data_IF_735081032315
#
_entry.id   IF_735081032315
#
_cell.length_a   1.000
_cell.length_b   1.000
_cell.length_c   1.000
_cell.angle_alpha   90.00
_cell.angle_beta   90.00
_cell.angle_gamma   90.00
#
_symmetry.space_group_name_H-M   'P 1'
#
loop_
_entity.id
_entity.type
_entity.pdbx_description
1 polymer ?
#
# COMPACT_ATOMS: atom_id res chain seq x y z
N UNK A 1 9.55 3.18 -41.39
CA UNK A 1 9.22 2.65 -40.32
C UNK A 1 10.16 2.44 -38.79
N UNK A 2 9.42 3.56 -38.02
CA UNK A 2 9.29 3.23 -36.68
C UNK A 2 8.48 3.61 -35.85
N UNK A 3 7.15 3.39 -36.26
CA UNK A 3 5.65 3.51 -35.40
C UNK A 3 5.33 2.59 -34.53
N UNK A 4 6.57 0.99 -34.96
CA UNK A 4 6.41 0.14 -33.95
C UNK A 4 6.58 0.02 -32.28
N UNK A 5 7.83 0.56 -32.12
CA UNK A 5 8.20 0.17 -30.77
C UNK A 5 8.10 1.44 -29.26
N UNK A 6 7.27 2.47 -30.17
CA UNK A 6 6.66 3.20 -28.64
C UNK A 6 5.34 2.84 -28.76
N UNK A 7 4.48 1.81 -29.67
CA UNK A 7 3.30 1.83 -28.81
C UNK A 7 3.16 0.34 -28.01
N UNK A 8 4.23 -0.25 -28.32
CA UNK A 8 4.33 -1.34 -27.73
C UNK A 8 4.98 -0.97 -25.85
N UNK A 9 5.84 -0.04 -25.98
CA UNK A 9 6.41 0.36 -24.44
C UNK A 9 5.12 1.42 -23.95
N UNK A 10 4.18 2.19 -24.50
CA UNK A 10 3.27 2.78 -23.72
C UNK A 10 2.05 1.58 -23.46
N UNK A 11 1.97 0.70 -23.88
CA UNK A 11 0.90 -0.90 -23.59
C UNK A 11 1.40 -1.09 -22.32
N UNK A 12 2.41 -1.48 -21.99
CA UNK A 12 3.26 -2.00 -21.15
C UNK A 12 3.32 -1.36 -19.93
N UNK A 13 3.65 -0.11 -19.76
CA UNK A 13 2.87 0.95 -18.93
C UNK A 13 1.91 0.80 -18.53
N UNK A 14 0.56 0.86 -19.32
CA UNK A 14 -0.24 0.72 -19.01
C UNK A 14 -0.42 -0.12 -17.81
N UNK A 15 -0.42 -1.46 -18.89
CA UNK A 15 -0.74 -2.30 -18.22
C UNK A 15 -0.66 -2.59 -16.74
N UNK A 16 0.69 -2.14 -16.47
CA UNK A 16 1.49 -2.19 -15.11
C UNK A 16 0.58 -1.12 -14.24
N UNK A 17 0.62 0.24 -14.63
CA UNK A 17 -0.53 0.80 -14.06
C UNK A 17 -2.04 0.51 -13.79
N UNK A 18 -2.24 0.08 -14.03
CA UNK A 18 -3.58 -0.82 -14.37
C UNK A 18 -3.66 -1.92 -13.32
N UNK A 19 -2.60 -2.60 -13.22
CA UNK A 19 -2.57 -4.04 -12.53
C UNK A 19 -1.94 -3.58 -10.83
N UNK A 20 -1.66 -2.36 -10.65
CA UNK A 20 -0.97 -1.73 -9.56
C UNK A 20 -1.87 -1.13 -8.65
N UNK A 21 -2.63 -0.73 -9.48
CA UNK A 21 -4.38 0.72 -9.32
C UNK A 21 -5.29 -1.22 -8.97
N UNK A 22 -5.89 -2.08 -9.40
CA UNK A 22 -6.54 -2.97 -9.27
C UNK A 22 -5.98 -3.68 -7.99
N UNK A 23 -4.94 -4.16 -7.59
CA UNK A 23 -3.87 -4.34 -6.55
C UNK A 23 -3.78 -4.10 -5.12
N UNK A 24 -3.63 -2.54 -5.29
CA UNK A 24 -3.53 -2.09 -4.27
C UNK A 24 -4.95 -1.22 -3.92
N UNK A 25 -5.54 -0.08 -4.79
CA UNK A 25 -6.65 -0.10 -4.04
C UNK A 25 -8.39 -0.48 -3.86
N UNK A 26 -8.52 -1.22 -5.52
CA UNK A 26 -9.51 -2.64 -5.28
C UNK A 26 -9.01 -3.40 -4.51
N UNK A 27 -8.21 -4.04 -3.56
CA UNK A 27 -8.35 -5.60 -3.40
C UNK A 27 -7.91 -5.34 -1.53
N UNK A 28 -7.38 -3.87 -1.77
CA UNK A 28 -7.23 -3.53 -0.11
C UNK A 28 -8.40 -2.83 0.06
N UNK A 29 -8.93 -2.19 -0.91
CA UNK A 29 -10.87 -1.90 0.19
C UNK A 29 -11.31 -3.21 0.09
N UNK A 30 -11.47 -3.96 -0.77
CA UNK A 30 -12.81 -5.12 -0.94
C UNK A 30 -12.13 -5.64 0.63
N UNK A 31 -10.79 -6.27 0.73
CA UNK A 31 -10.09 -6.96 1.83
C UNK A 31 -10.74 -6.13 3.12
N UNK A 32 -10.41 -4.97 3.10
CA UNK A 32 -11.09 -4.16 4.23
C UNK A 32 -12.55 -4.42 4.57
N UNK A 33 -13.32 -4.53 3.43
CA UNK A 33 -14.77 -4.76 3.77
C UNK A 33 -15.04 -6.27 4.13
N UNK A 34 -13.95 -7.27 3.78
CA UNK A 34 -14.43 -8.46 4.06
C UNK A 34 -14.20 -8.77 5.75
N UNK A 35 -12.95 -8.14 6.29
CA UNK A 35 -12.98 -8.22 7.23
C UNK A 35 -13.36 -7.44 8.50
N UNK A 36 -14.18 -6.16 8.21
CA UNK A 36 -15.15 -5.47 8.75
C UNK A 36 -16.73 -6.53 8.74
N UNK A 37 -17.04 -7.18 7.77
CA UNK A 37 -18.27 -8.29 7.74
C UNK A 37 -17.88 -9.55 8.97
N UNK A 38 -16.85 -9.54 8.55
CA UNK A 38 -16.17 -11.08 9.65
C UNK A 38 -16.30 -10.04 11.34
N UNK A 39 -15.74 -9.16 10.95
CA UNK A 39 -16.28 -8.45 12.62
C UNK A 39 -17.45 -8.46 13.35
N UNK A 40 -18.39 -7.82 12.09
CA UNK A 40 -20.10 -7.73 12.33
C UNK A 40 -20.52 -8.70 12.65
N UNK A 41 -19.98 -9.91 11.47
CA UNK A 41 -20.88 -11.20 12.23
C UNK A 41 -20.30 -12.09 13.66
N UNK A 42 -19.16 -11.90 14.38
CA UNK A 42 -18.89 -11.91 15.26
C UNK A 42 -19.29 -10.85 16.68
N UNK A 43 -20.08 -10.12 16.08
CA UNK A 43 -20.56 -9.10 16.83
C UNK A 43 -21.66 -8.54 16.88
N UNK A 44 -22.48 -9.37 16.11
CA UNK A 44 -23.80 -9.22 16.04
C UNK A 44 -24.71 -7.61 15.73
N UNK A 45 -23.24 -6.62 15.04
CA UNK A 45 -23.71 -5.63 14.38
C UNK A 45 -24.13 -5.27 13.02
N UNK A 46 -25.25 -4.95 13.03
CA UNK A 46 -25.79 -4.78 11.88
C UNK A 46 -25.56 -3.67 10.55
N UNK A 47 -24.98 -2.49 11.53
CA UNK A 47 -24.66 -1.50 11.26
C UNK A 47 -23.48 -1.54 10.63
N UNK A 48 -22.75 -2.03 11.18
CA UNK A 48 -21.07 -2.49 10.78
C UNK A 48 -21.45 -3.30 9.52
N UNK A 49 -22.14 -4.37 9.54
CA UNK A 49 -22.39 -4.96 8.22
C UNK A 49 -22.84 -3.98 6.88
N UNK A 50 -23.90 -3.33 7.02
CA UNK A 50 -24.24 -2.66 6.66
C UNK A 50 -23.07 -1.37 5.61
N UNK A 51 -22.13 -0.71 6.60
CA UNK A 51 -20.84 0.27 6.10
C UNK A 51 -20.17 -0.52 5.46
N UNK A 52 -19.87 -1.99 5.73
CA UNK A 52 -18.90 -2.66 4.91
C UNK A 52 -19.63 -3.14 3.60
N UNK A 53 -21.11 -3.68 3.33
CA UNK A 53 -21.40 -3.89 2.29
C UNK A 53 -21.75 -2.29 0.88
N UNK A 54 -22.06 -1.25 1.89
CA UNK A 54 -22.03 0.07 0.91
C UNK A 54 -20.18 0.31 0.37
N UNK A 55 -19.73 0.00 1.14
CA UNK A 55 -18.25 0.37 0.90
C UNK A 55 -17.83 -0.28 -0.03
N UNK A 56 -18.15 -1.78 0.25
CA UNK A 56 -17.49 -2.64 -1.06
C UNK A 56 -18.58 -1.95 -2.65
N UNK A 57 -19.56 -2.48 -1.99
CA UNK A 57 -20.55 -1.81 -3.31
C UNK A 57 -20.03 -0.46 -3.92
N UNK A 58 -19.49 0.53 -3.34
CA UNK A 58 -18.63 1.81 -3.69
C UNK A 58 -17.30 1.71 -4.72
N UNK A 59 -17.14 0.76 -4.31
CA UNK A 59 -15.34 -0.04 -4.49
C UNK A 59 -15.85 -0.28 -6.68
N UNK A 60 -16.74 -1.36 -6.41
CA UNK A 60 -17.36 -2.35 -7.67
C UNK A 60 -18.16 -1.10 -8.22
N UNK A 61 -19.07 -0.23 -8.21
CA UNK A 61 -19.98 0.94 -8.83
C UNK A 61 -18.67 1.99 -9.64
N UNK A 62 -17.17 1.67 -8.93
CA UNK A 62 -16.80 2.85 -10.01
C UNK A 62 -16.49 2.28 -11.49
N UNK A 63 -16.30 3.33 -11.84
CA UNK A 63 -15.87 3.09 -13.86
C UNK A 63 -14.74 3.39 -13.51
N UNK A 64 -14.03 1.67 -13.57
CA UNK A 64 -12.65 1.38 -13.62
C UNK A 64 -11.97 1.74 -15.18
N UNK A 65 -13.11 1.71 -15.89
CA UNK A 65 -12.46 1.74 -17.40
C UNK A 65 -11.93 3.23 -17.89
N UNK A 66 -12.31 3.98 -17.15
CA UNK A 66 -12.02 5.52 -16.95
C UNK A 66 -10.17 6.04 -16.07
N UNK A 67 -9.74 4.88 -15.84
CA UNK A 67 -8.64 5.11 -15.16
C UNK A 67 -7.94 6.50 -16.09
N UNK A 68 -8.19 7.90 -15.91
CA UNK A 68 -7.34 8.97 -16.36
C UNK A 68 -6.50 9.04 -15.97
N UNK A 69 -5.03 8.66 -16.92
CA UNK A 69 -3.92 8.64 -16.63
C UNK A 69 -2.88 10.44 -16.42
N UNK A 70 -4.39 11.36 -16.18
CA UNK A 70 -3.70 12.79 -15.70
C UNK A 70 -4.06 13.17 -14.61
N UNK A 71 -4.29 11.95 -13.78
CA UNK A 71 -4.31 12.20 -12.77
C UNK A 71 -3.19 10.93 -11.28
N UNK A 72 -1.79 11.17 -11.78
CA UNK A 72 -1.03 11.16 -11.05
C UNK A 72 -1.09 11.55 -9.36
N UNK A 73 -2.49 10.74 -8.33
CA UNK A 73 -2.97 11.48 -7.70
C UNK A 73 -1.73 11.71 -6.79
N UNK A 74 -1.52 13.16 -6.05
CA UNK A 74 -0.25 13.36 -5.61
C UNK A 74 -0.06 12.84 -4.56
N UNK A 75 1.29 11.75 -4.02
CA UNK A 75 1.23 10.75 -2.76
C UNK A 75 0.72 11.42 -1.46
N UNK A 76 0.64 12.43 -1.19
CA UNK A 76 -0.18 12.58 -0.51
C UNK A 76 -1.47 12.43 -0.29
N UNK A 77 -1.91 12.10 -1.56
CA UNK A 77 -3.77 12.39 -1.38
C UNK A 77 -3.76 10.70 -1.73
N UNK A 78 -2.29 9.94 -2.13
CA UNK A 78 -2.70 8.13 -2.06
C UNK A 78 -2.54 8.23 -0.67
N UNK A 79 -1.50 8.27 -0.11
CA UNK A 79 -1.24 8.32 1.37
C UNK A 79 -2.20 8.06 1.99
N UNK A 80 -3.45 9.47 2.16
CA UNK A 80 -4.31 9.63 2.64
C UNK A 80 -5.31 8.47 2.57
N UNK A 81 -5.68 8.31 1.37
CA UNK A 81 -6.75 6.89 1.06
C UNK A 81 -6.24 5.79 1.41
N UNK A 82 -4.92 5.30 1.62
CA UNK A 82 -4.20 4.32 1.92
C UNK A 82 -5.04 4.08 3.44
N UNK A 83 -4.65 5.37 4.35
CA UNK A 83 -5.31 5.33 5.81
C UNK A 83 -6.64 5.29 6.00
N UNK A 84 -7.53 5.95 5.09
CA UNK A 84 -8.90 5.99 4.75
C UNK A 84 -9.36 4.43 4.79
N UNK A 85 -8.99 3.72 3.49
CA UNK A 85 -8.88 2.41 3.28
C UNK A 85 -9.05 1.49 4.25
N UNK A 86 -8.24 1.38 5.21
CA UNK A 86 -8.13 0.74 6.07
C UNK A 86 -8.94 1.08 7.70
N UNK A 87 -9.89 2.27 7.25
CA UNK A 87 -10.39 2.70 8.91
C UNK A 87 -11.50 2.18 9.48
N UNK A 88 -11.15 1.61 10.80
CA UNK A 88 -12.15 0.84 11.24
C UNK A 88 -11.62 -0.86 11.45
N UNK A 89 -10.20 -1.02 10.67
CA UNK A 89 -9.72 -1.95 10.87
C UNK A 89 -8.50 -2.35 11.71
N UNK A 90 -8.04 -0.53 11.36
CA UNK A 90 -6.55 -0.69 11.76
C UNK A 90 -6.28 1.14 12.13
N UNK A 91 -5.53 1.53 13.14
CA UNK A 91 -4.87 2.84 13.53
C UNK A 91 -3.37 2.88 12.63
N UNK A 92 -3.60 3.62 11.69
CA UNK A 92 -2.50 4.13 10.58
C UNK A 92 -2.20 5.48 10.83
N UNK A 93 -0.66 5.94 11.35
CA UNK A 93 0.02 6.81 11.45
C UNK A 93 1.29 7.52 10.22
N UNK A 94 1.32 8.06 9.77
CA UNK A 94 2.58 7.75 8.70
C UNK A 94 3.10 9.83 8.91
N UNK A 95 4.40 9.47 8.71
CA UNK A 95 5.05 10.28 8.97
C UNK A 95 6.38 10.75 8.26
N UNK A 96 6.54 11.14 6.79
CA UNK A 96 7.22 11.29 6.13
C UNK A 96 7.84 12.52 5.62
N UNK A 97 9.50 12.30 5.63
CA UNK A 97 9.46 14.05 4.94
C UNK A 97 8.56 14.63 3.65
N UNK A 98 8.94 15.51 3.51
CA UNK A 98 8.31 16.58 2.82
C UNK A 98 8.37 16.16 1.26
N UNK A 99 7.20 15.89 0.73
CA UNK A 99 7.27 15.93 -0.77
C UNK A 99 8.15 16.12 -1.61
N UNK A 100 8.64 17.96 -1.15
CA UNK A 100 9.16 18.10 -2.36
C UNK A 100 10.68 18.22 -2.22
N UNK A 101 11.24 17.70 -1.56
CA UNK A 101 12.64 16.67 -0.66
C UNK A 101 13.07 14.73 -1.44
N UNK A 102 11.99 14.67 -2.32
CA UNK A 102 11.77 13.24 -2.62
C UNK A 102 12.13 13.58 -4.12
N UNK A 103 13.11 13.11 -4.95
CA UNK A 103 11.93 12.65 -6.64
C UNK A 103 11.25 11.90 -6.61
N UNK A 104 10.45 12.09 -8.06
CA UNK A 104 8.89 11.62 -8.48
C UNK A 104 9.26 9.88 -8.06
N UNK A 105 10.21 9.70 -8.57
CA UNK A 105 10.53 8.17 -8.87
C UNK A 105 10.34 7.33 -7.12
N UNK A 106 11.43 8.33 -6.25
CA UNK A 106 11.49 7.80 -4.90
C UNK A 106 10.17 8.03 -4.33
N UNK A 107 9.55 8.95 -4.19
CA UNK A 107 8.49 9.01 -3.86
C UNK A 107 7.14 8.29 -4.04
N UNK A 108 6.92 7.79 -5.51
CA UNK A 108 6.51 6.52 -6.17
C UNK A 108 6.49 5.27 -5.55
N UNK A 109 7.31 4.72 -5.33
CA UNK A 109 8.38 3.40 -4.86
C UNK A 109 7.86 3.58 -3.29
N UNK A 110 7.96 4.38 -2.75
CA UNK A 110 7.91 4.74 -1.20
C UNK A 110 6.71 4.34 -0.92
N UNK A 111 5.13 5.13 -1.67
CA UNK A 111 4.13 4.57 -1.26
C UNK A 111 3.70 3.78 -1.84
N UNK A 112 3.96 2.96 -2.83
CA UNK A 112 4.01 1.72 -3.23
C UNK A 112 4.41 0.34 -2.03
N UNK A 113 5.73 0.00 -1.57
CA UNK A 113 6.08 -0.02 -1.02
C UNK A 113 5.45 0.06 0.64
N UNK A 114 4.86 1.29 1.12
CA UNK A 114 4.21 1.63 2.78
C UNK A 114 2.79 0.89 2.00
N UNK A 115 1.89 1.00 1.31
CA UNK A 115 0.52 0.13 0.65
C UNK A 115 0.55 -1.23 0.62
N UNK A 116 2.00 -1.91 0.53
CA UNK A 116 2.03 -3.43 0.56
C UNK A 116 2.46 -3.83 1.52
N UNK A 117 2.91 -3.02 2.93
CA UNK A 117 3.58 -2.83 3.92
C UNK A 117 2.01 -3.15 4.93
N UNK A 118 1.61 -1.74 4.43
CA UNK A 118 0.69 -1.89 5.80
C UNK A 118 -0.46 -2.99 4.96
N UNK A 119 -0.77 -3.43 4.29
CA UNK A 119 -1.82 -4.76 3.58
C UNK A 119 -1.32 -6.19 4.13
N UNK A 120 0.09 -5.81 4.08
CA UNK A 120 0.51 -7.43 4.84
C UNK A 120 0.64 -7.44 6.23
N UNK A 121 0.43 -6.13 6.70
CA UNK A 121 0.69 -6.83 8.39
C UNK A 121 -0.60 -6.57 8.35
N UNK A 122 -1.70 -5.87 8.05
CA UNK A 122 -3.52 -6.34 8.55
C UNK A 122 -3.66 -7.60 7.73
N UNK A 123 -3.39 -8.08 6.62
CA UNK A 123 -4.10 -9.63 6.23
C UNK A 123 -2.99 -10.50 7.28
N UNK A 124 -1.82 -10.41 7.38
CA UNK A 124 -0.89 -11.64 7.75
C UNK A 124 -0.51 -11.82 9.47
N UNK A 125 -0.30 -10.41 10.09
CA UNK A 125 0.05 -10.12 11.11
C UNK A 125 -1.57 -9.84 12.01
N UNK A 126 -2.28 -9.59 11.12
CA UNK A 126 -3.53 -9.10 11.54
C UNK A 126 -3.22 -7.72 12.85
N UNK A 127 -2.69 -7.16 11.89
CA UNK A 127 -1.68 -5.36 12.60
C UNK A 127 -3.34 -4.94 13.18
N UNK A 128 -3.50 -4.37 14.07
CA UNK A 128 -4.14 -3.07 14.53
C UNK A 128 -3.52 -1.65 14.51
N UNK A 129 -2.27 -1.21 14.72
CA UNK A 129 -1.53 -0.33 15.01
C UNK A 129 -0.93 -0.60 13.59
N UNK A 130 -0.11 0.28 13.38
CA UNK A 130 0.45 0.72 12.14
C UNK A 130 1.69 2.06 12.50
N UNK A 131 2.50 1.88 12.53
CA UNK A 131 3.33 3.18 12.84
C UNK A 131 4.27 3.78 11.09
N UNK A 132 4.34 4.32 10.36
CA UNK A 132 5.27 4.54 9.19
C UNK A 132 5.99 5.81 9.73
N UNK A 133 7.10 5.63 9.32
CA UNK A 133 8.29 6.83 9.31
C UNK A 133 9.54 6.91 8.67
N UNK A 134 9.95 7.99 8.13
CA UNK A 134 10.79 8.34 7.40
C UNK A 134 11.83 9.20 7.17
N UNK A 135 13.32 9.03 6.94
CA UNK A 135 14.10 9.69 7.30
C UNK A 135 14.84 9.96 6.92
N UNK A 136 15.39 11.42 5.64
CA UNK A 136 15.89 11.40 4.23
C UNK A 136 17.26 12.15 5.12
N UNK A 137 18.35 10.97 5.07
CA UNK A 137 19.48 11.60 4.82
C UNK A 137 20.34 11.17 3.55
N UNK A 138 20.66 12.72 3.10
CA UNK A 138 21.76 12.59 2.14
C UNK A 138 20.47 12.42 0.77
N UNK A 139 21.23 11.59 -0.30
CA UNK A 139 20.33 10.63 -1.08
C UNK A 139 19.76 9.37 -0.62
N UNK A 140 19.54 9.10 0.71
CA UNK A 140 18.99 8.16 1.10
C UNK A 140 17.72 8.23 1.74
N UNK A 141 16.47 7.44 1.20
CA UNK A 141 15.36 7.77 2.09
C UNK A 141 15.44 6.32 2.91
N UNK A 142 15.42 6.54 4.38
CA UNK A 142 15.25 5.18 4.88
C UNK A 142 13.42 5.51 5.89
N UNK A 143 12.43 4.14 5.40
CA UNK A 143 11.85 4.40 5.48
C UNK A 143 11.99 2.79 7.16
N UNK A 144 10.82 3.50 8.41
CA UNK A 144 10.41 2.19 9.26
C UNK A 144 9.18 2.21 9.27
N UNK A 145 8.64 0.91 9.61
CA UNK A 145 7.20 0.51 9.43
C UNK A 145 7.38 -0.46 10.86
N UNK A 146 6.22 0.06 11.96
CA UNK A 146 6.19 -0.67 12.54
C UNK A 146 4.40 -1.15 12.99
N UNK A 147 4.54 -2.31 13.43
CA UNK A 147 2.82 -2.87 13.34
C UNK A 147 3.31 -3.75 15.13
N UNK A 148 2.23 -3.68 15.40
CA UNK A 148 1.78 -4.71 16.54
C UNK A 148 1.14 -6.34 15.47
N UNK A 149 0.57 -7.58 15.79
CA UNK A 149 0.23 -8.69 15.64
C UNK A 149 1.05 -9.31 15.54
N UNK A 150 0.72 -10.42 15.22
CA UNK A 150 1.37 -11.73 15.11
C UNK A 150 2.91 -11.89 13.98
N UNK A 151 3.60 -12.73 14.57
CA UNK A 151 4.96 -12.55 13.62
C UNK A 151 4.22 -12.86 12.38
N UNK A 152 4.50 -12.43 11.67
CA UNK A 152 4.71 -12.84 9.63
C UNK A 152 5.80 -14.27 9.83
N UNK A 153 5.22 -15.20 9.72
CA UNK A 153 5.94 -16.35 9.21
C UNK A 153 6.78 -15.75 7.98
N UNK A 154 7.89 -16.39 8.15
CA UNK A 154 8.87 -16.29 6.69
C UNK A 154 8.07 -17.46 6.02
N UNK A 155 7.07 -16.78 4.94
CA UNK A 155 6.02 -18.16 4.24
C UNK A 155 7.46 -17.71 2.65
N UNK A 156 7.20 -18.78 1.76
CA UNK A 156 7.63 -18.70 0.42
C UNK A 156 7.28 -17.45 0.06
N UNK A 157 8.53 -16.66 -0.87
CA UNK A 157 8.53 -15.22 -1.20
C UNK A 157 7.21 -15.01 -2.50
N UNK A 158 6.34 -13.81 -1.77
CA UNK A 158 5.24 -13.33 -2.81
C UNK A 158 5.45 -12.55 -3.70
N UNK A 159 4.41 -12.47 -4.75
CA UNK A 159 4.23 -10.58 -4.97
C UNK A 159 4.98 -9.64 -3.87
N UNK A 160 4.50 -9.49 -3.38
CA UNK A 160 5.16 -8.33 -1.46
C UNK A 160 6.91 -8.33 -1.36
N UNK A 161 7.31 -9.94 -1.06
CA UNK A 161 8.63 -10.05 -1.32
C UNK A 161 9.46 -9.54 -2.98
N UNK A 162 8.86 -10.07 -3.83
CA UNK A 162 8.86 -9.34 -4.98
C UNK A 162 9.42 -7.79 -5.58
N UNK A 163 7.96 -7.05 -4.96
CA UNK A 163 8.12 -5.62 -5.05
C UNK A 163 9.05 -4.63 -4.15
N UNK A 164 9.46 -5.39 -3.15
CA UNK A 164 10.28 -4.88 -2.13
C UNK A 164 12.08 -5.32 -2.65
N UNK A 165 11.94 -6.25 -3.38
CA UNK A 165 13.42 -6.57 -4.04
C UNK A 165 13.61 -5.96 -5.55
N UNK A 166 12.27 -5.51 -6.18
CA UNK A 166 12.48 -4.52 -7.21
C UNK A 166 12.94 -3.02 -6.83
N UNK A 167 12.17 -2.59 -6.21
CA UNK A 167 12.10 -1.15 -5.70
C UNK A 167 12.58 -0.42 -4.70
N UNK A 168 12.97 -1.14 -3.69
CA UNK A 168 14.21 -1.18 -2.90
C UNK A 168 15.72 -1.14 -2.70
N UNK A 169 16.33 0.17 -2.25
CA UNK A 169 18.05 -0.96 -2.46
C UNK A 169 18.21 -1.60 -1.70
N UNK A 170 17.62 -1.83 -0.52
CA UNK A 170 18.08 -3.07 0.94
C UNK A 170 16.55 -2.70 1.87
N UNK A 171 16.13 -3.53 2.14
CA UNK A 171 15.63 -4.13 3.29
C UNK A 171 15.57 -5.12 4.09
N UNK A 172 14.69 -4.92 5.06
CA UNK A 172 14.78 -6.01 5.71
C UNK A 172 13.57 -6.00 7.33
N UNK A 173 13.08 -7.27 7.75
CA UNK A 173 11.82 -7.50 8.83
C UNK A 173 12.50 -7.95 9.73
N UNK A 174 12.11 -7.56 11.06
CA UNK A 174 12.44 -8.45 11.94
C UNK A 174 10.83 -8.48 12.57
N UNK A 175 10.75 -9.37 13.62
CA UNK A 175 9.67 -9.63 14.48
C UNK A 175 9.77 -10.43 16.02
N UNK A 176 9.94 -9.37 16.93
CA UNK A 176 10.18 -9.21 18.62
C UNK A 176 8.89 -9.01 19.61
N UNK A 177 8.86 -9.72 20.47
CA UNK A 177 8.15 -9.31 21.63
C UNK A 177 6.69 -8.76 20.93
N UNK A 178 5.90 -9.34 19.76
CA UNK A 178 4.65 -8.83 19.36
C UNK A 178 4.12 -7.57 18.49
N UNK A 179 5.63 -7.08 18.34
CA UNK A 179 6.19 -6.13 17.41
C UNK A 179 6.72 -6.59 15.99
N UNK A 180 6.02 -6.25 15.33
CA UNK A 180 7.09 -6.51 13.82
C UNK A 180 7.71 -5.03 13.11
N UNK A 181 8.58 -5.18 12.82
CA UNK A 181 9.32 -4.11 12.15
C UNK A 181 10.26 -4.60 10.62
N UNK A 182 8.98 -3.64 9.87
CA UNK A 182 9.72 -3.86 8.74
C UNK A 182 10.70 -2.69 8.37
N UNK A 183 12.13 -2.57 7.49
CA UNK A 183 12.51 -1.34 7.51
C UNK A 183 13.24 -1.75 5.79
N UNK A 184 13.16 -0.51 4.46
CA UNK A 184 13.35 -0.36 4.13
C UNK A 184 14.18 1.01 3.27
N UNK A 185 15.29 1.05 2.53
CA UNK A 185 15.82 2.08 1.65
C UNK A 185 15.52 2.22 0.30
N UNK A 186 15.82 3.62 0.05
CA UNK A 186 15.39 4.01 -1.29
C UNK A 186 16.12 4.97 -1.49
N UNK A 187 16.52 4.90 -3.11
CA UNK A 187 17.93 6.21 -3.09
C UNK A 187 16.91 7.59 -3.94
N UNK A 188 17.35 8.66 -3.46
CA UNK A 188 16.52 9.39 -3.86
C UNK A 188 17.74 10.51 -4.96
N UNK A 189 16.83 11.13 -5.68
CA UNK A 189 18.10 11.18 -6.80
C UNK A 189 17.85 12.03 -7.44
N UNK A 190 17.29 13.84 -6.29
CA UNK A 190 17.22 14.89 -6.62
C UNK A 190 17.82 15.72 -6.76
#
# INVERSE_FOLDING_TARGET
KYSGSLSAGRKSVRNADIAQYLHGEIQAGLTASSLLLQQAAKSGDSDLANEALERAAGLLSQDHTNISYTRIAKPEVKLQKIIAGWKGIADITISLPPSVQLDETALRNTVALIEEAIANSIRHAHATQIQVSGILKEDLLTINIISNGDSMVKGKAGLGTKLFNDLASEWSYASESGQNRLTFILVNRL
#
